data_IF_548604200395
#
_entry.id   IF_548604200395
#
_cell.length_a   1.000
_cell.length_b   1.000
_cell.length_c   1.000
_cell.angle_alpha   90.00
_cell.angle_beta   90.00
_cell.angle_gamma   90.00
#
_symmetry.space_group_name_H-M   'P 1'
#
loop_
_entity.id
_entity.type
_entity.pdbx_description
1 polymer ?
#
# COMPACT_ATOMS: atom_id res chain seq x y z
N UNK A 1 -16.63 -2.21 6.89
CA UNK A 1 -15.31 -1.92 8.04
C UNK A 1 -14.69 -2.69 8.35
N UNK A 2 -13.37 -3.24 8.18
CA UNK A 2 -12.71 -4.31 9.20
C UNK A 2 -11.64 -3.33 9.87
N UNK A 3 -11.94 -3.84 11.56
CA UNK A 3 -10.90 -3.29 12.29
C UNK A 3 -9.92 -3.19 12.55
N UNK A 4 -9.24 -3.85 11.18
CA UNK A 4 -7.87 -3.21 10.81
C UNK A 4 -7.17 -2.49 9.77
N UNK A 5 -8.18 -1.99 8.73
CA UNK A 5 -8.49 -0.66 7.40
C UNK A 5 -7.27 0.14 8.43
N UNK A 6 -7.68 0.50 9.63
CA UNK A 6 -7.10 2.46 10.20
C UNK A 6 -5.70 1.93 11.19
N UNK A 7 -5.18 0.43 10.86
CA UNK A 7 -4.12 -0.03 11.27
C UNK A 7 -3.09 0.38 10.15
N UNK A 8 -3.46 0.48 8.74
CA UNK A 8 -3.17 -0.48 7.55
C UNK A 8 -2.15 1.07 7.59
N UNK A 9 -1.20 1.49 7.12
CA UNK A 9 -0.41 2.44 6.54
C UNK A 9 0.76 1.99 5.46
N UNK A 10 0.57 2.81 4.32
CA UNK A 10 1.76 3.16 3.68
C UNK A 10 3.22 3.01 3.07
N UNK A 11 3.88 2.83 3.14
CA UNK A 11 5.40 2.80 2.93
C UNK A 11 6.22 3.13 2.01
N UNK A 12 6.53 4.24 1.54
CA UNK A 12 7.45 4.49 0.07
C UNK A 12 9.03 3.19 0.24
N UNK A 13 9.13 2.46 -0.54
CA UNK A 13 10.44 1.71 -0.41
C UNK A 13 10.65 1.60 -1.62
N UNK A 14 11.83 1.10 -2.39
CA UNK A 14 12.49 0.93 -3.21
C UNK A 14 12.71 -0.43 -3.86
N UNK A 15 11.75 -0.86 -4.97
CA UNK A 15 11.66 -2.12 -5.22
C UNK A 15 12.91 -3.10 -5.62
N UNK A 16 12.92 -4.18 -4.98
CA UNK A 16 14.47 -5.14 -5.24
C UNK A 16 14.10 -6.19 -6.52
N UNK A 17 13.03 -5.95 -6.66
CA UNK A 17 11.96 -7.18 -8.05
C UNK A 17 11.02 -6.51 -8.10
N UNK A 18 10.37 -6.70 -9.49
CA UNK A 18 9.11 -6.68 -10.10
C UNK A 18 8.14 -6.69 -9.27
N UNK A 19 7.35 -5.74 -9.61
CA UNK A 19 6.35 -5.72 -8.45
C UNK A 19 4.91 -4.94 -9.39
N UNK A 20 4.24 -5.63 -9.10
CA UNK A 20 2.42 -5.30 -10.15
C UNK A 20 1.56 -4.14 -9.04
N UNK A 21 2.09 -3.02 -9.60
CA UNK A 21 0.61 -2.39 -8.44
C UNK A 21 -0.62 -2.77 -8.65
N UNK A 22 -1.64 -3.12 -7.34
CA UNK A 22 -2.98 -3.78 -7.11
C UNK A 22 -4.15 -2.48 -7.74
N UNK A 23 -4.20 -1.34 -8.14
CA UNK A 23 -4.85 -0.24 -8.62
C UNK A 23 -4.83 -0.17 -9.72
N UNK A 24 -3.81 -0.04 -10.80
CA UNK A 24 -4.18 0.22 -12.07
C UNK A 24 -2.95 -0.97 -12.86
N UNK A 25 -2.68 -2.01 -12.19
CA UNK A 25 -1.61 -3.05 -12.91
C UNK A 25 -0.55 -3.00 -13.51
N UNK A 26 -0.23 -1.31 -13.06
CA UNK A 26 1.03 -1.21 -14.08
C UNK A 26 2.52 -2.37 -13.36
N UNK A 27 3.17 -2.24 -14.08
CA UNK A 27 4.39 -3.25 -13.50
C UNK A 27 5.51 -1.75 -12.84
N UNK A 28 5.92 -2.20 -11.97
CA UNK A 28 6.71 -1.91 -10.83
C UNK A 28 8.63 -2.21 -10.97
N UNK A 29 9.40 -1.73 -12.42
CA UNK A 29 10.16 -2.05 -12.02
C UNK A 29 11.63 -1.97 -10.92
N UNK A 30 12.77 -3.20 -11.15
CA UNK A 30 12.98 -3.33 -9.86
C UNK A 30 14.07 -1.69 -10.31
N UNK A 31 14.53 -1.05 -8.83
CA UNK A 31 14.97 0.24 -9.06
C UNK A 31 14.12 1.00 -8.59
N UNK A 32 12.59 0.97 -9.15
CA UNK A 32 11.57 2.45 -8.68
C UNK A 32 11.61 2.59 -7.55
N UNK A 33 10.65 3.53 -7.24
CA UNK A 33 9.95 3.77 -6.07
C UNK A 33 8.36 3.00 -5.90
N UNK A 34 7.93 2.66 -5.23
CA UNK A 34 6.54 2.08 -4.85
C UNK A 34 6.15 2.22 -3.08
N UNK A 35 5.09 2.11 -3.10
CA UNK A 35 4.38 2.00 -1.56
C UNK A 35 3.78 0.81 -1.40
N UNK A 36 4.46 0.11 -0.15
CA UNK A 36 3.62 -1.35 0.40
C UNK A 36 2.59 -1.12 1.30
N UNK A 37 2.06 -1.52 1.37
CA UNK A 37 1.10 -2.12 2.72
C UNK A 37 1.64 -2.30 3.87
N UNK A 38 1.58 -1.96 5.29
CA UNK A 38 2.34 -2.43 6.44
C UNK A 38 1.11 -2.18 7.35
N UNK A 39 1.05 -3.24 8.53
CA UNK A 39 0.90 -3.15 9.77
C UNK A 39 1.34 -2.90 10.68
N UNK A 40 0.87 -2.25 11.66
CA UNK A 40 1.62 -1.92 12.84
C UNK A 40 1.41 -3.09 13.81
N UNK A 41 0.79 -3.79 14.31
CA UNK A 41 0.01 -4.78 14.47
C UNK A 41 0.54 -6.13 14.38
N UNK A 42 0.65 -7.15 14.90
CA UNK A 42 0.85 -8.43 14.76
C UNK A 42 0.25 -8.35 13.38
N UNK A 43 0.63 -9.16 12.21
CA UNK A 43 0.08 -9.43 10.75
C UNK A 43 -0.51 -10.64 10.69
N UNK A 44 -2.28 -10.75 10.62
CA UNK A 44 -2.56 -12.02 11.01
C UNK A 44 -2.48 -12.51 9.76
N UNK A 45 -1.96 -14.10 9.53
CA UNK A 45 -1.33 -15.01 7.98
C UNK A 45 -2.41 -14.83 7.03
N UNK A 46 -3.81 -14.63 6.92
CA UNK A 46 -4.76 -14.21 6.18
C UNK A 46 -4.49 -12.73 5.75
N UNK A 47 -3.69 -12.07 5.91
CA UNK A 47 -4.06 -10.53 5.71
C UNK A 47 -2.81 -10.67 4.74
N UNK A 48 -3.81 -9.90 3.04
CA UNK A 48 -2.65 -9.85 1.75
C UNK A 48 -2.66 -8.69 2.08
N UNK A 49 -1.43 -8.16 2.04
CA UNK A 49 -0.59 -6.66 1.41
C UNK A 49 -0.56 -6.20 0.47
N UNK A 50 -0.84 -5.53 -0.51
CA UNK A 50 -0.74 -4.55 -1.27
C UNK A 50 0.30 -3.60 -1.99
N UNK A 51 0.49 -3.45 -2.84
CA UNK A 51 1.82 -3.09 -3.14
C UNK A 51 1.08 -1.96 -4.75
N UNK A 52 1.39 -0.95 -4.59
CA UNK A 52 1.05 0.37 -5.03
C UNK A 52 2.19 1.33 -5.99
N UNK A 53 1.90 1.60 -7.22
CA UNK A 53 3.37 2.38 -8.13
C UNK A 53 2.96 3.80 -7.55
N UNK A 54 4.04 4.76 -7.63
CA UNK A 54 4.35 5.88 -6.81
C UNK A 54 2.95 6.96 -7.10
N UNK A 55 2.05 6.84 -8.37
CA UNK A 55 0.94 7.75 -8.44
C UNK A 55 -0.21 7.04 -7.85
N UNK A 56 -0.65 5.97 -7.61
CA UNK A 56 -1.32 5.17 -7.03
C UNK A 56 -1.58 5.46 -5.30
N UNK A 57 -0.18 5.35 -4.74
CA UNK A 57 0.19 4.96 -3.39
C UNK A 57 0.02 6.34 -2.50
N UNK A 58 0.27 7.49 -3.38
CA UNK A 58 0.21 8.44 -2.87
C UNK A 58 -1.32 9.23 -2.52
N UNK A 59 -2.40 8.64 -2.67
CA UNK A 59 -3.96 9.04 -3.07
C UNK A 59 -3.83 7.70 -1.33
N UNK A 60 -3.65 8.80 -0.41
CA UNK A 60 -3.79 7.99 0.71
C UNK A 60 -5.83 8.18 1.53
N UNK A 61 -6.22 7.52 2.18
CA UNK A 61 -8.08 7.86 1.76
C UNK A 61 -8.20 8.91 2.57
N UNK A 62 -8.66 10.17 1.72
CA UNK A 62 -8.69 11.57 2.62
C UNK A 62 -9.75 11.12 3.58
N UNK A 63 -9.35 11.44 4.74
CA UNK A 63 -9.87 11.75 6.07
C UNK A 63 -11.24 12.76 5.46
N UNK A 64 -12.03 12.31 5.47
CA UNK A 64 -12.99 13.13 5.06
C UNK A 64 -14.17 12.76 6.73
N UNK A 65 -13.49 13.50 7.56
CA UNK A 65 -14.85 14.65 8.69
C UNK A 65 -14.16 15.69 8.42
N UNK A 66 -14.97 16.75 8.46
CA UNK A 66 -16.65 16.00 8.68
C UNK A 66 -16.86 17.37 9.84
N UNK A 67 -17.76 18.12 9.06
CA UNK A 67 -18.77 19.29 9.45
C UNK A 67 -17.84 20.62 9.10
#
# INVERSE_FOLDING_TARGET
MTKYEQAKYRVRTKARIEHTCFVCGQMIVAGDYYYRERLDMQKPPSLILKEFCEKCGIEQPSDSGGT
#
